data_IF_592173077582
#
_entry.id   IF_592173077582
#
_cell.length_a   1.000
_cell.length_b   1.000
_cell.length_c   1.000
_cell.angle_alpha   90.00
_cell.angle_beta   90.00
_cell.angle_gamma   90.00
#
_symmetry.space_group_name_H-M   'P 1'
#
loop_
_entity.id
_entity.type
_entity.pdbx_description
1 polymer ?
#
# COMPACT_ATOMS: atom_id res chain seq x y z
N UNK A 1 10.58 -13.07 5.96
CA UNK A 1 9.20 -13.12 6.20
C UNK A 1 8.52 -12.36 7.26
N UNK A 2 7.93 -11.14 6.69
CA UNK A 2 7.67 -10.66 7.94
C UNK A 2 6.32 -11.31 7.83
N UNK A 3 6.22 -11.50 9.61
CA UNK A 3 4.96 -11.87 10.40
C UNK A 3 3.88 -11.14 10.12
N UNK A 4 3.23 -11.78 9.30
CA UNK A 4 1.62 -11.37 8.97
C UNK A 4 1.02 -11.72 10.80
N UNK A 5 0.79 -10.50 11.21
CA UNK A 5 0.68 -10.62 13.05
C UNK A 5 -0.84 -11.65 13.19
N UNK A 6 -0.50 -12.23 14.05
CA UNK A 6 -1.72 -13.04 14.05
C UNK A 6 -2.75 -12.25 14.88
N UNK A 7 -3.90 -11.47 14.60
CA UNK A 7 -4.44 -10.65 15.17
C UNK A 7 -5.61 -11.85 15.97
N UNK A 8 -5.08 -10.90 17.54
CA UNK A 8 -5.96 -11.89 18.39
C UNK A 8 -7.51 -11.34 18.39
N UNK A 9 -8.12 -12.41 17.96
CA UNK A 9 -10.01 -11.69 18.18
C UNK A 9 -10.54 -10.70 18.75
N UNK A 10 -10.02 -11.14 20.35
CA UNK A 10 -10.29 -10.66 21.37
C UNK A 10 -10.36 -9.13 21.22
N UNK A 11 -9.81 -8.46 20.85
CA UNK A 11 -9.33 -7.05 21.38
C UNK A 11 -8.88 -6.02 19.52
N UNK A 12 -9.80 -5.99 19.14
CA UNK A 12 -9.66 -5.33 17.36
C UNK A 12 -8.91 -4.25 17.31
N UNK A 13 -7.69 -3.45 17.80
CA UNK A 13 -7.00 -2.51 17.64
C UNK A 13 -6.26 -2.26 16.29
N UNK A 14 -6.50 -1.03 15.75
CA UNK A 14 -6.10 -0.82 14.73
C UNK A 14 -4.35 -0.68 14.71
N UNK A 15 -3.72 -0.72 14.19
CA UNK A 15 -2.24 -0.98 13.86
C UNK A 15 -2.00 -0.11 12.46
N UNK A 16 -0.74 0.61 12.53
CA UNK A 16 0.06 1.26 11.70
C UNK A 16 1.25 0.33 11.18
N UNK A 17 1.52 0.00 9.58
CA UNK A 17 2.49 -0.63 9.15
C UNK A 17 3.84 0.64 8.35
N UNK A 18 4.91 0.30 8.32
CA UNK A 18 5.52 0.95 7.94
C UNK A 18 6.56 0.45 6.81
N UNK A 19 6.70 1.02 5.53
CA UNK A 19 7.48 0.08 4.56
C UNK A 19 8.11 1.57 4.14
N UNK A 20 9.09 1.08 4.69
CA UNK A 20 10.86 2.07 4.29
C UNK A 20 11.91 2.03 3.69
N UNK A 21 12.61 2.50 3.37
CA UNK A 21 13.80 1.90 2.19
C UNK A 21 13.99 2.81 1.56
N UNK A 22 15.22 3.18 0.57
CA UNK A 22 15.82 3.76 -0.86
C UNK A 22 14.87 3.64 -1.57
N UNK A 23 15.21 4.40 -2.64
CA UNK A 23 14.39 4.33 -3.54
C UNK A 23 14.85 3.76 -4.98
N UNK A 24 14.30 2.60 -5.20
CA UNK A 24 13.63 1.63 -6.17
C UNK A 24 14.18 0.20 -5.26
N UNK A 25 14.15 0.48 -3.79
CA UNK A 25 13.93 -0.90 -2.98
C UNK A 25 12.67 -1.29 -2.99
N UNK A 26 11.65 -1.21 -3.90
CA UNK A 26 10.47 -2.26 -4.23
C UNK A 26 9.20 -1.74 -3.20
N UNK A 27 9.54 -0.19 -2.24
CA UNK A 27 8.21 0.27 -1.62
C UNK A 27 7.25 -0.02 -1.72
N UNK A 28 6.85 0.51 -3.41
CA UNK A 28 5.55 0.63 -3.92
C UNK A 28 4.88 -0.59 -4.20
N UNK A 29 6.35 -1.65 -4.61
CA UNK A 29 5.37 -2.80 -4.94
C UNK A 29 5.20 -3.78 -4.03
N UNK A 30 5.61 -3.29 -2.74
CA UNK A 30 5.38 -4.02 -1.53
C UNK A 30 4.04 -3.51 -1.14
N UNK A 31 3.52 -2.42 -1.13
CA UNK A 31 2.43 -1.95 -0.87
C UNK A 31 1.30 -2.15 -1.68
N UNK A 32 1.54 -2.44 -3.38
CA UNK A 32 0.37 -2.89 -4.11
C UNK A 32 0.45 -4.39 -3.77
N UNK A 33 1.37 -5.15 -3.92
CA UNK A 33 1.29 -6.38 -2.86
C UNK A 33 0.11 -6.82 -1.86
N UNK A 34 -0.01 -5.67 -0.96
CA UNK A 34 -0.47 -6.08 0.20
C UNK A 34 -2.30 -5.45 -0.33
N UNK A 35 -2.49 -4.70 -0.97
CA UNK A 35 -3.71 -4.02 -1.29
C UNK A 35 -3.97 -4.45 -2.35
N UNK A 36 -3.51 -5.97 -3.19
CA UNK A 36 -4.05 -6.56 -3.61
C UNK A 36 -4.60 -7.68 -2.86
N UNK A 37 -3.74 -8.33 -2.18
CA UNK A 37 -4.39 -9.29 -0.49
C UNK A 37 -5.98 -8.78 -0.40
N UNK A 38 -5.77 -7.64 -0.08
CA UNK A 38 -6.56 -7.20 1.41
C UNK A 38 -7.85 -6.95 0.59
N UNK A 39 -7.62 -6.97 -0.92
CA UNK A 39 -8.57 -7.15 -2.18
C UNK A 39 -9.08 -8.57 -2.53
N UNK A 40 -8.71 -9.17 -2.70
CA UNK A 40 -8.96 -10.82 -2.43
C UNK A 40 -9.71 -10.95 -1.88
N UNK A 41 -9.48 -10.56 -0.36
CA UNK A 41 -10.25 -10.95 0.63
C UNK A 41 -11.13 -9.67 1.70
N UNK A 42 -11.88 -8.94 0.03
CA UNK A 42 -13.22 -8.08 0.22
C UNK A 42 -12.80 -7.24 1.01
N UNK A 43 -11.26 -6.65 1.31
CA UNK A 43 -11.65 -5.57 2.51
C UNK A 43 -11.63 -4.53 2.01
N UNK A 44 -12.68 -3.23 2.54
CA UNK A 44 -12.11 -1.77 2.10
C UNK A 44 -10.69 -1.43 2.05
N UNK A 45 -10.44 -1.20 1.02
CA UNK A 45 -8.99 -0.47 1.04
C UNK A 45 -8.95 1.11 0.32
N UNK A 46 -8.48 2.16 1.04
CA UNK A 46 -8.56 3.13 0.07
C UNK A 46 -6.98 3.95 0.27
N UNK A 47 -6.45 4.80 -1.15
CA UNK A 47 -5.10 4.59 -0.97
C UNK A 47 -4.94 6.09 -1.39
N UNK A 48 -3.99 7.20 -0.45
CA UNK A 48 -3.86 8.42 -0.48
C UNK A 48 -2.22 8.37 -1.10
N UNK A 49 -1.91 9.58 -1.87
CA UNK A 49 -0.89 9.95 -2.10
C UNK A 49 -0.71 11.70 -1.94
N UNK A 50 0.25 12.08 -1.83
CA UNK A 50 0.42 13.27 -2.00
C UNK A 50 0.31 14.14 -3.16
N UNK A 51 -0.16 15.48 -3.33
CA UNK A 51 -0.84 15.75 -4.71
C UNK A 51 1.22 16.25 -5.42
N UNK A 52 1.86 16.40 -4.35
CA UNK A 52 3.19 16.43 -4.77
C UNK A 52 3.94 15.47 -5.86
N UNK A 53 3.21 14.38 -5.40
CA UNK A 53 4.41 13.13 -6.19
C UNK A 53 3.17 12.72 -7.39
N UNK A 54 3.62 13.54 -8.79
CA UNK A 54 3.13 13.48 -10.12
C UNK A 54 4.13 12.59 -10.86
N UNK A 55 5.52 11.76 -10.21
CA UNK A 55 6.08 11.60 -11.25
C UNK A 55 6.15 10.73 -12.35
N UNK A 56 4.65 10.04 -11.67
CA UNK A 56 4.54 8.98 -12.85
C UNK A 56 2.93 8.67 -13.31
N UNK A 57 2.15 9.20 -12.35
CA UNK A 57 0.41 9.53 -12.34
C UNK A 57 0.44 10.39 -11.84
N UNK A 58 -1.13 11.68 -12.18
CA UNK A 58 -1.79 12.52 -10.98
C UNK A 58 -2.12 11.49 -9.89
N UNK A 59 -3.19 10.74 -10.31
CA UNK A 59 -4.36 9.74 -10.05
C UNK A 59 -4.15 8.38 -9.62
N UNK A 60 -2.73 7.89 -9.74
CA UNK A 60 -2.17 6.55 -9.70
C UNK A 60 -1.22 6.59 -8.58
N UNK A 61 -0.80 5.35 -7.83
CA UNK A 61 0.53 5.00 -7.71
C UNK A 61 0.90 3.86 -8.37
N UNK A 62 2.16 4.15 -9.28
CA UNK A 62 2.67 3.49 -9.97
C UNK A 62 4.34 2.90 -9.31
N UNK A 63 4.48 1.70 -9.65
CA UNK A 63 5.75 1.18 -9.68
C UNK A 63 6.98 1.02 -10.51
N UNK A 64 7.84 1.08 -10.26
CA UNK A 64 9.10 0.95 -11.16
C UNK A 64 8.82 -0.04 -12.44
N UNK A 65 8.18 -0.89 -11.42
CA UNK A 65 7.72 -2.56 -12.49
C UNK A 65 6.88 -2.15 -12.98
N UNK A 66 5.93 -0.75 -13.14
CA UNK A 66 4.74 -0.08 -14.50
C UNK A 66 3.41 -1.45 -13.61
N UNK A 67 4.15 -1.49 -12.29
CA UNK A 67 1.88 -2.14 -11.51
C UNK A 67 1.63 -0.93 -11.26
N UNK A 68 0.06 -0.35 -11.32
CA UNK A 68 -0.41 0.72 -11.26
C UNK A 68 -1.47 0.20 -10.39
N UNK A 69 -1.80 1.34 -9.30
CA UNK A 69 -3.19 1.19 -8.59
C UNK A 69 -4.03 2.87 -8.49
N UNK A 70 -4.87 2.52 -8.98
CA UNK A 70 -5.75 4.24 -8.67
C UNK A 70 -5.52 4.68 -6.80
N UNK A 71 -5.33 6.11 -6.56
CA UNK A 71 -5.05 6.28 -5.31
C UNK A 71 -5.82 8.07 -5.75
N UNK A 72 -6.36 8.47 -4.13
CA UNK A 72 -6.67 9.93 -4.20
C UNK A 72 -5.51 10.41 -3.77
N UNK A 73 -5.27 11.38 -4.80
CA UNK A 73 -4.34 12.67 -4.29
C UNK A 73 -4.88 13.51 -2.86
N UNK A 74 -3.93 13.88 -1.85
CA UNK A 74 -4.49 14.57 -1.17
C UNK A 74 -3.75 15.93 -0.81
#
# INVERSE_FOLDING_TARGET
>A
MFPENAMNPSNPRGWIEVITGSMFSGKTEELIRRLKRASIAKQKVEIFKPKTDNRYAEEELVSHDKNSIRSTPV
#
